data_IF_934548102504
#
_entry.id   IF_934548102504
#
_cell.length_a   1.000
_cell.length_b   1.000
_cell.length_c   1.000
_cell.angle_alpha   90.00
_cell.angle_beta   90.00
_cell.angle_gamma   90.00
#
_symmetry.space_group_name_H-M   'P 1'
#
loop_
_entity.id
_entity.type
_entity.pdbx_description
1 polymer ?
#
# COMPACT_ATOMS: atom_id res chain seq x y z
N UNK A 1 19.81 15.41 -16.51
CA UNK A 1 19.88 13.86 -16.14
C UNK A 1 19.13 13.30 -16.13
N UNK A 2 18.65 12.29 -16.48
CA UNK A 2 17.25 11.62 -16.72
C UNK A 2 17.82 10.51 -16.03
N UNK A 3 16.89 10.57 -14.58
CA UNK A 3 17.10 9.40 -13.71
C UNK A 3 15.92 8.30 -14.08
N UNK A 4 16.50 6.87 -14.38
CA UNK A 4 16.24 5.86 -15.31
C UNK A 4 14.44 6.11 -14.55
N UNK A 5 13.41 5.31 -15.15
CA UNK A 5 12.28 5.38 -14.68
C UNK A 5 12.09 3.84 -13.42
N UNK A 6 13.13 3.82 -13.68
CA UNK A 6 13.39 2.35 -12.29
C UNK A 6 12.44 2.35 -10.95
N UNK A 7 12.17 2.18 -10.14
CA UNK A 7 11.91 2.66 -9.02
C UNK A 7 11.91 1.24 -8.38
N UNK A 8 12.62 0.68 -7.12
CA UNK A 8 12.67 -0.75 -6.66
C UNK A 8 12.61 -0.62 -5.04
N UNK A 9 12.88 0.42 -4.38
CA UNK A 9 13.09 0.92 -3.36
C UNK A 9 12.15 2.38 -3.41
N UNK A 10 11.03 2.40 -2.33
CA UNK A 10 10.32 3.68 -1.76
C UNK A 10 10.19 3.96 -0.27
N UNK A 11 10.17 4.77 0.45
CA UNK A 11 9.50 5.20 1.91
C UNK A 11 8.11 5.53 1.56
N UNK A 12 6.86 5.27 2.24
CA UNK A 12 5.87 6.34 1.84
C UNK A 12 5.45 6.28 3.03
N UNK A 13 4.30 7.60 3.61
CA UNK A 13 3.81 7.52 5.16
C UNK A 13 2.25 7.14 4.53
N UNK A 14 1.74 6.35 5.16
CA UNK A 14 0.24 5.99 5.22
C UNK A 14 -0.19 6.43 6.46
N UNK A 15 -1.59 7.50 6.52
CA UNK A 15 -2.49 7.51 7.80
C UNK A 15 -4.02 7.41 7.61
N UNK A 16 -4.76 6.09 8.07
CA UNK A 16 -5.62 6.13 8.04
C UNK A 16 -6.78 6.70 8.54
N UNK A 17 -7.99 6.54 8.06
CA UNK A 17 -8.79 7.60 8.75
C UNK A 17 -9.12 7.31 10.14
N UNK A 18 -9.49 8.29 10.75
CA UNK A 18 -10.46 8.54 12.31
C UNK A 18 -11.89 8.15 11.74
N UNK A 19 -12.30 7.59 12.82
CA UNK A 19 -13.69 6.73 13.12
C UNK A 19 -14.46 8.22 13.42
N UNK A 20 -15.73 8.34 12.80
CA UNK A 20 -16.62 9.59 13.48
C UNK A 20 -16.93 8.82 14.56
N UNK A 21 -17.79 10.31 15.51
CA UNK A 21 -18.23 9.80 16.38
C UNK A 21 -19.01 9.28 16.75
N UNK A 22 -19.84 8.82 17.76
CA UNK A 22 -21.92 8.14 18.10
C UNK A 22 -22.14 10.04 18.35
N UNK A 23 -23.24 9.77 17.61
CA UNK A 23 -24.17 11.05 18.34
C UNK A 23 -25.32 10.81 20.06
N UNK A 24 -25.09 11.91 20.73
CA UNK A 24 -25.66 11.69 21.97
C UNK A 24 -27.19 12.54 21.59
N UNK A 25 -28.00 12.18 20.53
CA UNK A 25 -29.38 13.11 20.18
C UNK A 25 -30.30 12.43 20.68
N UNK A 26 -31.22 13.55 21.61
CA UNK A 26 -32.52 12.72 22.31
C UNK A 26 -33.35 13.29 20.96
N UNK A 27 -34.60 12.08 20.89
CA UNK A 27 -35.38 12.47 19.86
C UNK A 27 -36.59 13.49 20.77
N UNK A 28 -37.14 14.55 19.62
CA UNK A 28 -37.60 15.33 19.94
C UNK A 28 -38.75 15.56 19.15
N UNK A 29 -40.25 15.58 19.18
CA UNK A 29 -41.13 15.64 18.30
C UNK A 29 -42.41 17.02 19.10
N UNK A 30 -42.90 17.27 18.68
CA UNK A 30 -44.18 18.28 18.77
C UNK A 30 -45.44 17.32 19.48
N UNK A 31 -45.22 17.50 20.52
CA UNK A 31 -46.38 16.60 21.73
C UNK A 31 -45.45 15.64 22.35
N UNK A 32 -44.02 15.31 22.32
CA UNK A 32 -43.47 14.14 23.03
C UNK A 32 -42.66 15.00 23.35
N UNK A 33 -42.75 15.12 24.70
CA UNK A 33 -41.71 16.32 25.68
C UNK A 33 -40.10 15.25 25.73
N UNK A 34 -40.39 14.21 26.13
CA UNK A 34 -39.97 12.91 26.46
C UNK A 34 -38.79 12.32 25.56
N UNK A 35 -38.78 12.41 24.54
CA UNK A 35 -38.03 11.26 23.14
C UNK A 35 -36.99 10.71 24.01
N UNK A 36 -36.45 9.48 23.38
CA UNK A 36 -35.23 8.65 23.84
C UNK A 36 -34.75 9.04 23.12
N UNK A 37 -33.25 8.23 23.31
CA UNK A 37 -32.17 8.25 22.21
C UNK A 37 -32.82 7.57 21.48
N UNK A 38 -31.70 9.07 20.59
CA UNK A 38 -31.73 8.51 18.73
C UNK A 38 -30.29 8.71 18.19
N UNK A 39 -29.60 9.01 18.76
CA UNK A 39 -28.26 9.14 18.08
C UNK A 39 -27.83 8.21 17.91
N UNK A 40 -27.62 7.93 15.84
CA UNK A 40 -26.69 6.97 15.58
C UNK A 40 -25.31 6.88 15.95
N UNK A 41 -24.49 6.06 15.35
CA UNK A 41 -23.02 5.48 15.39
C UNK A 41 -22.54 6.59 14.36
N UNK A 42 -20.94 6.70 14.88
CA UNK A 42 -19.97 7.32 13.77
C UNK A 42 -19.84 5.96 12.88
N UNK A 43 -19.84 6.50 11.69
CA UNK A 43 -18.70 5.70 10.40
C UNK A 43 -17.45 5.27 10.57
N UNK A 44 -16.71 3.76 9.91
CA UNK A 44 -15.72 3.92 10.40
C UNK A 44 -14.61 4.59 9.33
N UNK A 45 -13.46 5.02 9.53
CA UNK A 45 -12.20 5.78 9.31
C UNK A 45 -11.59 4.58 7.79
N UNK A 46 -11.51 5.62 7.22
CA UNK A 46 -11.22 4.36 5.80
C UNK A 46 -9.70 3.78 5.92
N UNK A 47 -10.15 2.49 5.51
CA UNK A 47 -8.37 1.87 5.69
C UNK A 47 -7.21 2.23 4.16
N UNK A 48 -6.19 1.87 4.45
CA UNK A 48 -4.62 1.82 3.51
C UNK A 48 -4.67 0.92 3.13
N UNK A 49 -4.72 0.32 1.69
CA UNK A 49 -5.20 -1.39 1.19
C UNK A 49 -3.76 -1.18 0.33
N UNK A 50 -2.81 -2.09 0.11
CA UNK A 50 -1.89 -2.29 -0.69
C UNK A 50 -2.64 -3.46 -1.41
N UNK A 51 -2.56 -3.54 -2.75
CA UNK A 51 -3.38 -4.08 -3.76
C UNK A 51 -2.37 -4.80 -5.17
N UNK A 52 -1.88 -6.22 -5.12
CA UNK A 52 -1.22 -6.24 -6.27
C UNK A 52 -1.51 -6.23 -7.81
N UNK A 53 -0.93 -5.32 -9.22
CA UNK A 53 -1.04 -5.23 -9.77
C UNK A 53 -0.28 -6.10 -10.79
N UNK A 54 -0.06 -6.65 -11.67
CA UNK A 54 0.47 -7.85 -12.44
C UNK A 54 1.10 -6.61 -13.61
N UNK A 55 0.35 -5.74 -14.28
CA UNK A 55 0.58 -4.79 -15.42
C UNK A 55 1.53 -3.67 -14.70
N UNK A 56 2.24 -4.21 -13.57
CA UNK A 56 3.02 -2.78 -13.23
C UNK A 56 4.17 -3.21 -13.04
N UNK A 57 5.49 -2.66 -13.32
CA UNK A 57 7.12 -3.48 -13.15
C UNK A 57 7.77 -2.49 -12.28
N UNK A 58 7.18 -1.47 -11.50
CA UNK A 58 7.77 -0.44 -10.77
C UNK A 58 7.37 0.26 -9.80
N UNK A 59 7.86 0.66 -8.60
CA UNK A 59 7.17 1.70 -7.85
C UNK A 59 7.21 3.23 -8.09
N UNK A 60 7.76 3.18 -9.53
CA UNK A 60 7.97 5.05 -10.27
C UNK A 60 6.74 5.71 -9.79
N UNK A 61 5.71 5.04 -10.40
CA UNK A 61 4.01 6.42 -9.90
C UNK A 61 4.38 6.45 -8.37
N UNK A 62 4.97 6.08 -7.77
CA UNK A 62 4.95 6.62 -5.94
C UNK A 62 6.32 7.36 -5.66
N UNK A 63 7.21 7.77 -6.81
CA UNK A 63 8.39 8.77 -6.43
C UNK A 63 7.56 10.06 -6.31
N UNK A 64 6.67 10.61 -6.65
CA UNK A 64 6.13 11.77 -7.00
C UNK A 64 4.60 11.84 -5.60
N UNK A 65 4.30 10.84 -5.05
CA UNK A 65 3.23 10.97 -4.09
C UNK A 65 3.87 10.15 -3.19
N UNK A 66 4.28 10.50 -2.04
CA UNK A 66 4.98 9.60 -0.91
C UNK A 66 4.32 9.61 0.49
N UNK A 67 3.12 10.04 0.27
CA UNK A 67 1.67 10.52 1.19
C UNK A 67 0.65 9.95 0.77
N UNK A 68 -0.35 9.25 1.38
CA UNK A 68 -1.02 8.48 1.52
C UNK A 68 -1.97 8.20 2.45
N UNK A 69 -3.41 9.33 2.50
CA UNK A 69 -4.31 9.65 3.31
C UNK A 69 -5.94 9.19 3.25
N UNK A 70 -6.18 8.16 4.05
CA UNK A 70 -7.30 7.71 3.76
C UNK A 70 -8.28 8.82 4.19
N UNK A 71 -10.05 9.11 3.91
CA UNK A 71 -11.02 9.86 4.66
C UNK A 71 -11.07 9.42 5.73
N UNK A 72 -11.44 10.46 7.08
CA UNK A 72 -12.44 10.13 8.38
C UNK A 72 -13.71 9.38 8.21
N UNK A 73 -14.16 8.52 8.96
CA UNK A 73 -15.55 8.43 9.69
C UNK A 73 -16.13 9.76 9.32
N UNK A 74 -17.73 9.72 9.09
CA UNK A 74 -18.69 10.87 9.29
C UNK A 74 -19.39 10.33 10.92
N UNK A 75 -19.66 11.66 11.54
CA UNK A 75 -20.38 12.07 12.86
C UNK A 75 -22.09 10.86 12.64
N UNK A 76 -22.09 10.07 13.81
CA UNK A 76 -23.64 9.72 13.77
C UNK A 76 -24.78 10.76 13.57
N UNK A 77 -25.56 10.46 12.99
CA UNK A 77 -27.10 11.65 13.02
C UNK A 77 -27.83 11.20 14.31
N UNK A 78 -29.05 12.25 13.56
CA UNK A 78 -30.49 12.03 14.33
C UNK A 78 -31.23 10.50 14.03
N UNK A 79 -32.06 10.19 14.45
CA UNK A 79 -33.19 9.05 13.94
C UNK A 79 -32.52 7.81 14.11
N UNK A 80 -30.97 8.03 14.95
CA UNK A 80 -30.46 6.54 14.48
C UNK A 80 -29.38 6.23 12.73
N UNK A 81 -29.52 7.34 12.62
CA UNK A 81 -28.69 7.65 11.22
C UNK A 81 -26.72 7.12 11.42
N UNK A 82 -26.76 6.21 11.45
CA UNK A 82 -25.30 5.68 10.70
C UNK A 82 -24.63 7.19 10.07
N UNK A 83 -23.43 7.35 10.93
CA UNK A 83 -22.31 8.33 9.88
C UNK A 83 -21.87 7.35 8.59
N UNK A 84 -21.69 8.12 7.66
CA UNK A 84 -20.87 7.38 6.49
C UNK A 84 -19.33 7.04 6.72
N UNK A 85 -19.49 5.73 6.03
CA UNK A 85 -17.27 5.52 6.16
C UNK A 85 -16.37 6.34 5.15
N UNK A 86 -15.51 6.60 5.74
CA UNK A 86 -14.56 6.98 5.17
C UNK A 86 -13.85 6.25 4.00
N UNK A 87 -14.01 6.67 2.53
CA UNK A 87 -13.27 6.04 1.73
C UNK A 87 -12.21 5.08 1.94
N UNK A 88 -11.58 4.04 1.45
CA UNK A 88 -10.30 3.19 1.34
C UNK A 88 -9.64 3.86 0.31
N UNK A 89 -8.13 3.71 0.65
CA UNK A 89 -7.00 3.95 -0.47
C UNK A 89 -6.50 2.80 -0.72
N UNK A 90 -6.70 3.10 -2.01
CA UNK A 90 -5.47 1.76 -2.64
C UNK A 90 -4.23 2.19 -3.46
N UNK A 91 -3.36 1.41 -2.56
CA UNK A 91 -1.89 1.60 -3.06
C UNK A 91 -1.79 0.82 -4.07
N UNK A 92 -1.24 0.18 -5.75
CA UNK A 92 -1.79 -0.58 -6.22
C UNK A 92 0.27 -0.98 -6.57
N UNK A 93 0.55 -1.46 -6.24
CA UNK A 93 2.33 -1.95 -6.65
C UNK A 93 2.17 -3.56 -7.23
N UNK A 94 3.42 -3.74 -7.65
CA UNK A 94 3.84 -4.70 -8.53
C UNK A 94 3.96 -6.49 -7.73
N UNK A 95 3.72 -7.35 -8.20
CA UNK A 95 3.55 -8.60 -7.66
C UNK A 95 5.09 -8.62 -7.27
N UNK A 96 5.60 -9.50 -6.29
CA UNK A 96 6.87 -9.67 -5.76
C UNK A 96 7.65 -7.98 -4.66
N UNK A 97 6.23 -7.15 -4.50
CA UNK A 97 6.56 -6.21 -3.39
C UNK A 97 6.57 -7.03 -2.26
N UNK A 98 7.74 -5.81 -1.01
CA UNK A 98 7.78 -6.38 0.06
C UNK A 98 7.49 -5.43 1.02
N UNK A 99 6.79 -5.36 1.67
CA UNK A 99 6.34 -4.47 2.47
C UNK A 99 6.97 -4.13 3.79
N UNK A 100 7.72 -3.12 3.93
CA UNK A 100 7.97 -3.48 5.96
C UNK A 100 7.89 -2.18 6.47
N UNK A 101 7.42 -2.19 7.65
CA UNK A 101 7.37 -1.42 8.80
C UNK A 101 8.76 -0.41 8.40
N UNK A 102 8.66 1.01 8.62
CA UNK A 102 9.77 2.10 8.19
C UNK A 102 10.30 2.77 9.08
N UNK A 103 10.44 2.04 10.20
CA UNK A 103 11.13 1.81 12.17
C UNK A 103 11.84 0.97 11.88
N UNK A 104 10.83 -0.32 12.30
CA UNK A 104 11.79 -1.24 12.63
C UNK A 104 12.37 -2.64 11.71
N UNK A 105 11.97 -1.98 10.33
CA UNK A 105 12.50 -3.04 8.92
C UNK A 105 12.39 -4.17 8.71
N UNK A 106 11.07 -4.37 10.17
CA UNK A 106 10.41 -5.88 10.09
C UNK A 106 9.84 -5.84 8.72
N UNK A 107 9.41 -7.14 8.41
CA UNK A 107 8.61 -7.30 6.89
C UNK A 107 7.52 -8.02 7.74
N UNK A 108 6.34 -6.75 7.51
CA UNK A 108 5.00 -7.37 7.51
C UNK A 108 4.20 -7.87 6.75
N UNK A 109 4.29 -8.00 5.39
CA UNK A 109 3.67 -8.90 4.11
C UNK A 109 4.44 -8.76 3.17
N UNK A 110 4.35 -9.48 2.12
CA UNK A 110 4.48 -9.68 0.62
C UNK A 110 3.37 -9.80 -0.71
N UNK A 111 3.54 -8.95 -1.60
CA UNK A 111 2.45 -9.06 -2.47
C UNK A 111 2.72 -9.72 -3.31
N UNK A 112 2.46 -11.26 -3.53
CA UNK A 112 2.66 -12.09 -5.18
C UNK A 112 1.46 -12.87 -6.34
N UNK A 113 0.29 -11.99 -6.11
CA UNK A 113 -0.79 -12.63 -6.57
C UNK A 113 -1.13 -11.40 -7.24
N UNK A 114 -2.12 -11.72 -8.47
CA UNK A 114 -2.59 -10.50 -9.13
C UNK A 114 -3.79 -10.27 -8.22
N UNK A 115 -4.13 -8.96 -8.03
CA UNK A 115 -5.33 -8.55 -7.00
C UNK A 115 -5.39 -9.34 -5.61
N UNK A 116 -4.27 -9.27 -4.78
CA UNK A 116 -4.05 -9.70 -3.88
C UNK A 116 -4.35 -8.23 -2.79
N UNK A 117 -5.12 -8.46 -1.92
CA UNK A 117 -5.20 -6.81 -1.20
C UNK A 117 -4.97 -7.51 0.22
N UNK A 118 -4.07 -6.57 0.96
CA UNK A 118 -4.00 -6.71 2.10
C UNK A 118 -3.75 -4.91 3.02
N UNK A 119 -4.34 -4.93 4.15
CA UNK A 119 -4.53 -3.88 5.10
C UNK A 119 -3.03 -3.65 5.10
N UNK A 120 -2.78 -2.46 4.88
CA UNK A 120 -1.23 -1.79 5.41
C UNK A 120 -1.54 -0.80 6.90
N UNK A 121 -2.70 0.04 7.17
CA UNK A 121 -3.18 0.42 8.02
C UNK A 121 -4.58 0.34 8.46
N UNK A 122 -5.02 0.27 9.07
CA UNK A 122 -6.49 -0.20 9.72
C UNK A 122 -7.36 1.65 10.06
N UNK A 123 -8.16 1.80 9.66
CA UNK A 123 -9.16 2.96 9.80
C UNK A 123 -9.27 2.81 10.98
N UNK A 124 -10.15 3.82 12.07
CA UNK A 124 -10.33 3.33 13.25
C UNK A 124 -11.93 3.64 13.56
N UNK A 125 -12.49 2.58 14.01
CA UNK A 125 -13.24 2.38 14.68
C UNK A 125 -14.71 3.46 14.57
N UNK A 126 -16.07 3.51 14.30
CA UNK A 126 -17.03 5.02 14.41
C UNK A 126 -16.92 4.48 15.91
N UNK A 127 -17.86 5.70 16.43
CA UNK A 127 -18.53 5.63 18.33
C UNK A 127 -19.73 5.12 18.14
N UNK A 128 -20.00 4.32 19.24
CA UNK A 128 -21.98 3.88 19.13
C UNK A 128 -22.41 5.21 19.96
N UNK A 129 -23.08 5.57 19.71
CA UNK A 129 -24.71 6.81 19.58
C UNK A 129 -25.10 5.97 20.99
N UNK A 130 -26.26 7.22 21.42
CA UNK A 130 -26.60 6.85 22.54
C UNK A 130 -27.53 6.30 22.83
N UNK A 131 -28.01 5.42 21.67
CA UNK A 131 -29.42 4.77 21.85
C UNK A 131 -28.19 3.29 22.62
N UNK A 132 -27.65 3.20 22.07
CA UNK A 132 -26.34 1.76 22.69
C UNK A 132 -26.61 1.33 24.21
N UNK A 133 -27.01 2.43 24.57
CA UNK A 133 -26.37 3.11 26.12
C UNK A 133 -27.57 3.03 27.18
N UNK A 134 -29.26 2.72 26.40
CA UNK A 134 -30.39 3.16 26.94
C UNK A 134 -30.75 1.56 27.77
N UNK A 135 -30.77 1.52 28.99
CA UNK A 135 -30.94 0.51 29.91
C UNK A 135 -32.01 0.74 31.10
N UNK A 136 -32.27 0.24 31.78
CA UNK A 136 -33.58 0.27 32.96
C UNK A 136 -33.62 1.29 33.43
N UNK A 137 -32.13 1.09 33.68
CA UNK A 137 -31.90 2.57 34.69
C UNK A 137 -31.60 3.83 34.54
N UNK A 138 -30.90 3.62 33.06
CA UNK A 138 -30.91 4.86 32.29
C UNK A 138 -31.43 5.27 31.25
N UNK A 139 -32.82 5.58 31.04
CA UNK A 139 -33.20 5.35 29.66
C UNK A 139 -33.09 6.31 28.98
N UNK A 140 -32.60 8.01 29.04
CA UNK A 140 -32.18 8.76 28.56
C UNK A 140 -30.55 9.27 28.38
N UNK A 141 -29.34 8.21 27.80
CA UNK A 141 -28.35 8.46 28.20
C UNK A 141 -27.95 9.75 26.73
N UNK A 142 -26.75 10.88 27.54
CA UNK A 142 -26.81 12.23 26.88
C UNK A 142 -25.13 11.85 26.66
N UNK A 143 -24.70 11.02 26.66
CA UNK A 143 -23.23 10.96 25.80
C UNK A 143 -23.12 9.54 24.70
N UNK A 144 -21.95 9.62 24.14
CA UNK A 144 -21.74 8.90 23.11
C UNK A 144 -20.50 8.55 23.21
N UNK A 145 -20.08 7.73 21.73
CA UNK A 145 -18.69 6.99 22.32
C UNK A 145 -17.91 8.09 21.18
N UNK A 146 -16.99 8.46 21.35
CA UNK A 146 -16.06 9.35 19.84
C UNK A 146 -15.11 8.11 19.66
N UNK A 147 -15.19 8.36 18.25
CA UNK A 147 -14.44 7.63 17.15
C UNK A 147 -13.05 7.46 17.78
N UNK A 148 -12.57 5.80 17.10
CA UNK A 148 -11.11 5.40 17.52
C UNK A 148 -10.41 6.04 16.72
N UNK A 149 -9.16 6.73 17.09
CA UNK A 149 -8.34 7.05 16.09
C UNK A 149 -7.70 6.56 15.02
N UNK A 150 -7.27 6.39 13.80
CA UNK A 150 -6.95 5.79 13.03
C UNK A 150 -5.12 5.99 13.03
N UNK A 151 -4.75 4.48 12.42
CA UNK A 151 -3.47 4.02 12.35
C UNK A 151 -2.52 5.48 11.63
N UNK A 152 -1.06 5.04 11.70
CA UNK A 152 -0.43 6.09 10.88
C UNK A 152 1.21 5.82 11.31
N UNK A 153 2.08 5.29 9.87
CA UNK A 153 3.13 5.36 9.63
C UNK A 153 3.95 4.93 8.57
N UNK A 154 5.16 5.19 8.71
CA UNK A 154 6.25 4.97 7.96
C UNK A 154 6.53 3.18 7.70
N UNK A 155 6.27 3.51 5.83
CA UNK A 155 6.37 2.28 5.45
C UNK A 155 7.83 2.14 4.39
N UNK A 156 8.58 1.30 3.96
CA UNK A 156 8.96 0.82 3.02
C UNK A 156 8.36 -0.12 1.82
N UNK A 157 8.71 -0.06 1.49
CA UNK A 157 8.18 -1.15 -0.26
C UNK A 157 9.27 -1.30 -1.12
N UNK A 158 9.51 -2.89 -0.63
CA UNK A 158 10.90 -2.86 -1.58
C UNK A 158 10.23 -4.12 -2.29
N UNK A 159 10.61 -3.80 -4.17
CA UNK A 159 10.49 -4.46 -4.61
C UNK A 159 11.46 -5.84 -5.24
N UNK A 160 11.11 -6.82 -5.16
CA UNK A 160 12.26 -8.13 -5.58
C UNK A 160 11.91 -8.54 -6.91
N UNK A 161 12.47 -8.05 -7.53
CA UNK A 161 12.54 -7.87 -9.05
C UNK A 161 13.04 -9.13 -9.96
N UNK A 162 12.33 -10.27 -9.90
CA UNK A 162 12.86 -11.09 -10.70
C UNK A 162 12.83 -10.73 -12.11
N UNK A 163 14.27 -11.07 -12.93
CA UNK A 163 13.65 -10.67 -13.92
C UNK A 163 13.07 -11.75 -15.24
N UNK A 164 12.43 -11.37 -15.92
CA UNK A 164 11.58 -12.25 -16.94
C UNK A 164 12.74 -13.13 -17.50
N UNK A 165 13.67 -12.36 -17.96
CA UNK A 165 14.52 -13.29 -19.08
C UNK A 165 16.20 -12.69 -18.54
N UNK A 166 17.16 -13.98 -18.55
CA UNK A 166 18.56 -13.40 -18.34
C UNK A 166 19.47 -13.60 -19.37
N UNK A 167 20.11 -12.70 -19.41
CA UNK A 167 21.76 -12.31 -20.87
C UNK A 167 22.78 -13.62 -19.89
N UNK A 168 22.78 -14.67 -20.24
CA UNK A 168 24.19 -15.41 -19.84
C UNK A 168 24.89 -15.66 -21.03
N UNK A 169 26.27 -15.55 -21.00
CA UNK A 169 27.54 -15.84 -22.13
C UNK A 169 28.63 -15.13 -21.36
N UNK A 170 29.68 -15.56 -22.57
CA UNK A 170 30.89 -15.25 -22.22
C UNK A 170 31.13 -13.57 -22.19
N UNK A 171 32.24 -13.27 -21.16
CA UNK A 171 32.70 -12.06 -20.79
C UNK A 171 33.03 -11.13 -22.58
N UNK A 172 32.77 -10.20 -22.69
CA UNK A 172 32.77 -9.38 -23.88
C UNK A 172 32.10 -9.81 -24.80
N UNK A 173 30.79 -10.97 -24.92
CA UNK A 173 29.85 -11.17 -25.89
C UNK A 173 28.97 -10.44 -26.10
N UNK A 174 29.00 -8.99 -26.11
CA UNK A 174 28.17 -8.03 -26.19
C UNK A 174 26.59 -8.00 -25.56
N UNK A 175 26.92 -8.60 -24.12
CA UNK A 175 25.39 -8.66 -23.44
C UNK A 175 24.97 -7.41 -23.00
N UNK A 176 25.84 -6.62 -22.21
CA UNK A 176 25.29 -4.49 -21.96
C UNK A 176 25.05 -3.78 -22.82
N UNK A 177 25.53 -4.77 -24.08
CA UNK A 177 25.58 -3.70 -25.18
C UNK A 177 23.85 -4.12 -25.64
N UNK A 178 23.48 -5.18 -25.88
CA UNK A 178 22.69 -5.69 -26.42
C UNK A 178 21.20 -5.04 -25.54
N UNK A 179 21.43 -5.77 -23.91
CA UNK A 179 20.83 -4.63 -23.00
C UNK A 179 20.80 -3.37 -23.18
N UNK A 180 21.42 -2.50 -23.43
CA UNK A 180 21.61 -1.09 -23.88
C UNK A 180 20.74 -0.90 -24.67
N UNK A 181 20.68 -1.39 -25.39
CA UNK A 181 20.36 -1.04 -27.01
C UNK A 181 18.56 -1.06 -27.34
N UNK A 182 18.29 -2.49 -26.33
CA UNK A 182 16.84 -2.63 -26.46
C UNK A 182 16.22 -2.58 -25.30
N UNK A 183 16.75 -1.72 -24.44
CA UNK A 183 15.86 -1.31 -23.09
C UNK A 183 15.58 0.17 -23.39
N UNK A 184 14.06 0.33 -22.83
CA UNK A 184 14.03 1.95 -23.36
C UNK A 184 14.04 2.78 -22.40
N UNK A 185 14.75 2.31 -21.20
CA UNK A 185 15.64 3.10 -20.40
C UNK A 185 17.18 2.80 -19.78
N UNK A 186 17.76 3.50 -19.69
CA UNK A 186 19.22 3.23 -19.20
C UNK A 186 19.10 2.40 -18.04
N UNK A 187 19.97 1.02 -18.53
CA UNK A 187 19.90 -0.22 -17.53
C UNK A 187 20.22 0.29 -15.71
N UNK A 188 19.44 -0.44 -14.91
CA UNK A 188 19.93 0.42 -13.40
C UNK A 188 20.66 -1.30 -13.24
N UNK A 189 21.99 -0.71 -12.58
CA UNK A 189 22.45 -1.59 -11.31
C UNK A 189 21.38 -2.29 -10.39
N UNK A 190 20.81 -3.17 -9.87
CA UNK A 190 20.17 -3.73 -8.90
C UNK A 190 21.25 -4.21 -7.55
N UNK A 191 20.83 -4.03 -6.27
CA UNK A 191 21.56 -5.16 -5.57
C UNK A 191 20.49 -5.43 -4.80
N UNK A 192 20.67 -7.19 -4.95
CA UNK A 192 19.91 -8.32 -4.17
C UNK A 192 21.23 -8.57 -3.59
N UNK A 193 20.68 -9.19 -2.66
CA UNK A 193 21.25 -9.96 -1.07
C UNK A 193 21.44 -11.25 -1.20
N UNK A 194 20.89 -12.07 -2.44
CA UNK A 194 21.86 -12.97 -2.50
C UNK A 194 22.66 -13.79 -4.14
N UNK A 195 23.01 -12.66 -4.52
CA UNK A 195 24.06 -12.58 -5.61
C UNK A 195 24.91 -11.23 -4.95
N UNK A 196 26.35 -12.04 -5.28
CA UNK A 196 27.35 -11.54 -5.37
C UNK A 196 27.94 -10.58 -6.32
N UNK A 197 27.73 -10.28 -7.39
CA UNK A 197 27.29 -10.09 -8.72
C UNK A 197 25.79 -8.73 -8.65
N UNK A 198 26.11 -7.41 -9.11
CA UNK A 198 24.97 -6.68 -9.48
C UNK A 198 24.73 -7.08 -10.52
N UNK A 199 23.69 -7.48 -11.13
CA UNK A 199 22.97 -7.53 -12.48
C UNK A 199 22.78 -6.15 -12.42
N UNK A 200 22.90 -5.88 -14.00
CA UNK A 200 22.10 -4.41 -14.74
C UNK A 200 20.47 -5.34 -15.27
N UNK A 201 19.44 -3.98 -14.59
CA UNK A 201 18.44 -4.55 -15.40
C UNK A 201 17.91 -3.36 -16.31
N UNK A 202 16.95 -3.92 -17.53
CA UNK A 202 16.26 -3.16 -18.17
C UNK A 202 15.07 -3.39 -18.73
N UNK A 203 14.26 -2.51 -18.42
CA UNK A 203 12.74 -2.95 -19.11
C UNK A 203 12.80 -2.98 -20.95
N UNK A 204 12.29 -3.85 -21.73
CA UNK A 204 12.20 -4.03 -23.22
C UNK A 204 10.83 -3.88 -23.05
N UNK A 205 10.68 -2.67 -23.94
CA UNK A 205 8.82 -2.76 -24.38
C UNK A 205 8.63 -3.79 -25.37
N UNK A 206 7.61 -4.32 -25.79
CA UNK A 206 6.86 -5.55 -26.44
C UNK A 206 5.74 -4.88 -27.30
N UNK A 207 5.41 -5.72 -28.14
CA UNK A 207 3.67 -5.28 -29.29
C UNK A 207 3.00 -4.95 -27.78
N UNK A 208 2.27 -4.42 -28.20
CA UNK A 208 0.86 -3.84 -27.68
C UNK A 208 0.99 -3.42 -26.17
N UNK A 209 1.90 -2.48 -25.65
CA UNK A 209 2.16 -1.67 -24.69
C UNK A 209 2.76 -2.82 -23.47
N UNK A 210 3.29 -4.19 -23.91
CA UNK A 210 3.49 -4.93 -23.02
C UNK A 210 5.66 -4.79 -22.95
N UNK A 211 5.61 -4.40 -21.73
CA UNK A 211 7.30 -4.68 -21.47
C UNK A 211 7.23 -5.99 -20.31
N UNK A 212 8.66 -6.40 -20.46
CA UNK A 212 9.04 -7.46 -19.66
C UNK A 212 10.38 -7.25 -19.05
N UNK A 213 10.76 -7.45 -17.81
CA UNK A 213 12.76 -6.76 -17.48
C UNK A 213 13.61 -7.95 -17.91
N UNK A 214 14.46 -7.88 -18.10
CA UNK A 214 15.59 -8.32 -19.35
C UNK A 214 16.94 -7.96 -17.84
N UNK A 215 17.41 -9.25 -17.55
CA UNK A 215 18.77 -9.16 -16.18
C UNK A 215 19.94 -9.27 -17.40
N UNK A 216 21.15 -9.01 -17.42
CA UNK A 216 22.33 -9.00 -17.94
C UNK A 216 23.12 -9.31 -16.57
N UNK A 217 23.15 -10.86 -16.60
CA UNK A 217 23.51 -11.71 -15.03
C UNK A 217 24.85 -11.57 -15.01
N UNK A 218 26.22 -11.14 -14.84
CA UNK A 218 27.68 -11.32 -15.16
C UNK A 218 28.02 -12.26 -14.31
N UNK A 219 28.79 -13.18 -14.82
CA UNK A 219 30.04 -13.95 -13.85
C UNK A 219 29.15 -15.49 -14.02
N UNK A 220 27.82 -15.84 -14.74
CA UNK A 220 27.08 -17.31 -14.61
C UNK A 220 27.78 -17.80 -16.08
N UNK A 221 29.07 -18.33 -15.83
CA UNK A 221 29.24 -19.21 -16.26
C UNK A 221 30.12 -20.26 -15.73
N UNK A 222 30.42 -21.78 -16.27
CA UNK A 222 31.28 -22.88 -15.32
C UNK A 222 32.20 -22.03 -14.90
N UNK A 223 32.35 -22.33 -13.36
CA UNK A 223 33.47 -21.83 -12.93
C UNK A 223 33.50 -20.54 -12.47
N UNK A 224 32.68 -19.83 -12.52
CA UNK A 224 32.72 -18.57 -11.56
C UNK A 224 32.92 -18.39 -10.74
N UNK A 225 32.12 -19.53 -9.65
CA UNK A 225 32.11 -19.45 -8.01
C UNK A 225 34.11 -20.00 -7.69
N UNK A 226 34.49 -20.04 -8.38
CA UNK A 226 36.10 -20.29 -8.28
C UNK A 226 37.03 -19.10 -9.09
N UNK A 227 36.40 -18.22 -9.03
CA UNK A 227 37.63 -16.73 -9.20
C UNK A 227 37.21 -16.94 -11.23
N UNK A 228 37.39 -17.75 -11.94
CA UNK A 228 37.34 -17.90 -13.31
C UNK A 228 36.54 -17.07 -14.14
N UNK A 229 36.00 -16.19 -13.90
CA UNK A 229 35.13 -15.21 -14.20
C UNK A 229 34.86 -14.00 -14.30
N UNK A 230 36.33 -13.15 -14.38
CA UNK A 230 36.41 -12.39 -14.20
C UNK A 230 36.78 -11.81 -16.05
#
# INVERSE_FOLDING_TARGET
>A
MTEGNFVDYIKIFASSGKGGKGSAHLHREKFVAKGGPDGGDGGRGGHIIVRGNKNMWTLFHMKFKKHFKAEHGGDGGKSRSTGKDGADVYIDVPLGTVIRDGETSEILFEITENQQEKILVEGGMGGRGNWHFKSATNQTPRYAQPGIEGQEGWFQMELKVLADVGLVGFPNAGKSTLLSVITAAKPKIADYAFTTLKPNLGIVDYRNYQSFVMADIPGIIEGAAEGKGL
#
